data_IF_254605318929
#
_entry.id   IF_254605318929
#
_cell.length_a   1.000
_cell.length_b   1.000
_cell.length_c   1.000
_cell.angle_alpha   90.00
_cell.angle_beta   90.00
_cell.angle_gamma   90.00
#
_symmetry.space_group_name_H-M   'P 1'
#
loop_
_entity.id
_entity.type
_entity.pdbx_description
1 polymer ?
#
# COMPACT_ATOMS: atom_id res chain seq x y z
N UNK A 1 -1.03 -16.90 16.17
CA UNK A 1 -0.99 -16.45 14.89
C UNK A 1 -1.23 -15.15 14.45
N UNK A 2 -2.74 -15.87 14.00
CA UNK A 2 -3.97 -14.35 13.60
C UNK A 2 -4.06 -13.23 14.16
N UNK A 3 -4.06 -13.37 15.37
CA UNK A 3 -4.69 -12.20 16.09
C UNK A 3 -3.28 -10.96 16.05
N UNK A 4 -1.93 -11.68 16.18
CA UNK A 4 -0.79 -11.00 16.16
C UNK A 4 -0.77 -10.24 14.93
N UNK A 5 -1.23 -10.92 13.54
CA UNK A 5 -1.19 -9.84 12.16
C UNK A 5 -2.28 -9.26 12.68
N UNK A 6 -3.75 -9.60 12.99
CA UNK A 6 -4.25 -7.91 13.07
C UNK A 6 -4.06 -6.75 13.63
N UNK A 7 -3.34 -7.75 14.88
CA UNK A 7 -2.56 -6.38 15.96
C UNK A 7 -2.02 -5.46 14.70
N UNK A 8 -0.93 -6.07 14.01
CA UNK A 8 -0.16 -5.11 13.69
C UNK A 8 -0.53 -4.11 12.59
N UNK A 9 -1.28 -4.65 11.84
CA UNK A 9 -2.13 -4.03 10.79
C UNK A 9 -2.87 -3.12 11.72
N UNK A 10 -3.31 -2.85 12.61
CA UNK A 10 -4.50 -1.83 12.85
C UNK A 10 -3.24 -1.04 13.30
N UNK A 11 -2.33 -1.40 13.94
CA UNK A 11 -1.00 -0.38 14.30
C UNK A 11 -0.47 0.23 13.24
N UNK A 12 -0.20 -0.62 12.15
CA UNK A 12 -0.36 0.42 10.43
C UNK A 12 -0.64 1.31 10.66
N UNK A 13 -2.50 1.00 10.40
CA UNK A 13 -3.17 2.03 10.32
C UNK A 13 -2.81 3.60 11.39
N UNK A 14 -3.14 3.01 12.46
CA UNK A 14 -2.93 3.93 13.82
C UNK A 14 -1.19 4.70 13.18
N UNK A 15 -0.42 4.45 13.24
CA UNK A 15 0.81 4.98 12.21
C UNK A 15 0.75 6.07 11.32
N UNK A 16 -0.07 5.42 10.54
CA UNK A 16 -0.48 6.38 9.05
C UNK A 16 -1.12 7.66 9.36
N UNK A 17 -2.18 7.18 10.42
CA UNK A 17 -3.15 8.26 10.85
C UNK A 17 -2.46 9.29 11.95
N UNK A 18 -1.73 8.97 12.51
CA UNK A 18 -0.53 9.90 13.36
C UNK A 18 0.00 10.87 12.40
N UNK A 19 0.54 9.89 11.53
CA UNK A 19 1.58 10.81 10.44
C UNK A 19 0.50 11.86 9.82
N UNK A 20 -0.67 11.64 9.28
CA UNK A 20 -1.36 12.57 8.90
C UNK A 20 -1.54 13.90 9.77
N UNK A 21 -2.00 13.19 10.75
CA UNK A 21 -2.53 14.38 11.88
C UNK A 21 -1.02 14.82 12.33
N UNK A 22 -0.19 14.45 11.86
CA UNK A 22 1.26 15.03 12.24
C UNK A 22 1.49 16.23 10.85
N UNK A 23 1.56 15.89 9.80
CA UNK A 23 1.37 16.70 8.84
C UNK A 23 0.36 18.18 8.59
N UNK A 24 -1.17 17.29 9.11
CA UNK A 24 -1.62 18.24 9.21
C UNK A 24 -2.11 19.55 10.45
N UNK A 25 -1.56 18.77 11.23
CA UNK A 25 -0.97 19.77 12.47
C UNK A 25 0.17 20.75 12.71
N UNK A 26 1.34 20.37 11.96
CA UNK A 26 2.37 21.05 12.14
C UNK A 26 2.53 22.34 11.09
N UNK A 27 1.42 22.69 10.61
CA UNK A 27 1.43 23.32 9.49
C UNK A 27 2.29 25.04 9.45
N UNK A 28 3.05 25.36 8.85
CA UNK A 28 4.24 26.42 9.32
C UNK A 28 3.38 27.77 9.86
N UNK A 29 4.32 28.32 10.72
CA UNK A 29 3.32 29.58 11.31
C UNK A 29 2.81 30.65 10.28
N UNK A 30 2.05 31.09 10.48
CA UNK A 30 0.61 31.70 9.19
C UNK A 30 1.97 33.23 9.29
N UNK A 31 2.38 33.64 10.38
CA UNK A 31 3.51 34.68 10.30
C UNK A 31 4.37 34.09 9.41
N UNK A 32 4.89 33.65 9.05
CA UNK A 32 6.06 33.21 8.21
C UNK A 32 5.23 33.40 6.37
N UNK A 33 4.36 32.67 6.56
CA UNK A 33 3.52 32.59 4.96
C UNK A 33 2.92 33.79 4.66
N UNK A 34 2.47 34.35 5.41
CA UNK A 34 2.28 36.28 5.19
C UNK A 34 3.38 37.19 5.08
N UNK A 35 4.50 37.03 5.62
CA UNK A 35 6.08 37.86 5.91
C UNK A 35 6.38 37.45 4.40
N UNK A 36 6.75 36.42 3.80
CA UNK A 36 6.96 35.96 2.90
C UNK A 36 6.29 36.22 1.56
N UNK A 37 5.16 36.78 1.50
CA UNK A 37 4.00 36.81 0.35
C UNK A 37 4.49 38.29 0.36
N UNK A 38 4.25 39.05 1.52
CA UNK A 38 4.72 40.89 1.74
C UNK A 38 5.60 41.41 0.98
N UNK A 39 6.97 40.32 1.56
CA UNK A 39 8.19 40.90 1.20
C UNK A 39 8.70 40.44 -0.34
N UNK A 40 7.92 39.39 -0.94
CA UNK A 40 8.04 38.75 -2.60
C UNK A 40 7.41 40.29 -3.15
N UNK A 41 6.26 40.38 -2.89
CA UNK A 41 5.40 41.33 -3.22
C UNK A 41 6.53 42.70 -3.57
N UNK A 42 6.94 43.51 -2.45
CA UNK A 42 8.11 44.17 -1.86
C UNK A 42 9.47 44.30 -3.43
N UNK A 43 9.61 42.89 -3.15
CA UNK A 43 10.66 42.70 -4.50
C UNK A 43 10.46 43.35 -5.68
N UNK A 44 9.29 42.23 -6.12
CA UNK A 44 9.11 42.74 -7.32
C UNK A 44 8.81 44.13 -7.91
N UNK A 45 8.21 44.88 -6.94
CA UNK A 45 7.76 46.48 -7.14
C UNK A 45 9.24 47.07 -7.24
N UNK A 46 10.42 46.58 -6.10
CA UNK A 46 11.93 47.52 -6.28
C UNK A 46 12.17 46.92 -7.60
N UNK A 47 11.90 45.48 -7.86
CA UNK A 47 12.95 44.89 -9.34
C UNK A 47 12.95 46.09 -10.47
N UNK A 48 12.07 47.10 -10.64
CA UNK A 48 11.85 47.60 -12.41
C UNK A 48 13.46 48.80 -11.25
N UNK A 49 13.44 49.64 -10.63
CA UNK A 49 14.47 50.45 -10.11
C UNK A 49 15.53 50.17 -9.84
N UNK A 50 15.88 48.71 -9.75
CA UNK A 50 17.26 47.88 -9.29
C UNK A 50 17.86 47.79 -11.26
N UNK A 51 17.25 47.17 -12.31
CA UNK A 51 16.76 47.55 -13.57
C UNK A 51 16.94 48.43 -14.39
N UNK A 52 16.82 49.49 -14.10
CA UNK A 52 16.22 50.19 -15.39
C UNK A 52 17.55 50.91 -15.12
N UNK A 53 18.76 51.04 -14.45
CA UNK A 53 20.21 51.78 -14.79
C UNK A 53 20.77 50.56 -15.32
N UNK A 54 20.83 49.28 -15.22
CA UNK A 54 21.23 48.69 -16.12
C UNK A 54 21.28 48.33 -17.55
N UNK A 55 19.67 47.73 -17.92
CA UNK A 55 19.15 47.79 -19.26
C UNK A 55 17.78 48.83 -19.88
N UNK A 56 17.83 49.73 -19.03
CA UNK A 56 17.25 51.38 -19.64
C UNK A 56 15.53 50.77 -20.51
N UNK A 57 15.66 51.01 -20.87
CA UNK A 57 13.96 50.34 -21.88
C UNK A 57 13.48 48.25 -21.58
N UNK A 58 14.99 48.01 -22.14
CA UNK A 58 14.84 46.37 -21.71
C UNK A 58 14.71 45.98 -20.31
N UNK A 59 14.86 46.52 -19.06
CA UNK A 59 14.67 46.39 -18.31
C UNK A 59 13.02 46.63 -17.88
N UNK A 60 11.94 47.22 -18.84
CA UNK A 60 10.47 46.68 -18.45
C UNK A 60 10.08 44.75 -18.63
N UNK A 61 10.44 44.39 -20.31
CA UNK A 61 10.12 43.01 -20.35
C UNK A 61 11.19 41.86 -19.82
N UNK A 62 12.04 42.42 -19.10
CA UNK A 62 13.45 41.84 -18.20
C UNK A 62 12.49 41.77 -16.84
N UNK A 63 11.82 42.83 -16.15
CA UNK A 63 11.57 42.85 -15.11
C UNK A 63 9.81 42.31 -14.95
N UNK A 64 9.40 42.24 -15.78
CA UNK A 64 7.90 40.94 -15.80
C UNK A 64 8.05 39.51 -16.00
N UNK A 65 9.23 39.57 -16.80
CA UNK A 65 9.54 37.97 -17.04
C UNK A 65 9.82 37.21 -15.61
N UNK A 66 10.90 38.35 -14.87
CA UNK A 66 11.27 38.03 -13.53
C UNK A 66 10.19 37.82 -12.56
N UNK A 67 9.18 38.77 -12.77
CA UNK A 67 8.06 38.84 -11.98
C UNK A 67 7.05 37.70 -11.53
N UNK A 68 7.08 37.59 -13.49
CA UNK A 68 6.06 36.15 -13.61
C UNK A 68 6.81 34.77 -12.59
N UNK A 69 8.01 34.88 -13.03
CA UNK A 69 8.43 33.48 -12.64
C UNK A 69 8.62 33.67 -10.83
N UNK A 70 8.57 34.60 -10.17
CA UNK A 70 8.75 34.77 -8.80
C UNK A 70 7.56 34.45 -7.80
N UNK A 71 6.48 35.65 -8.68
CA UNK A 71 5.32 35.00 -8.42
C UNK A 71 4.16 33.85 -8.93
N UNK A 72 4.99 33.57 -9.96
CA UNK A 72 4.53 31.95 -9.96
C UNK A 72 5.10 31.01 -9.05
N UNK A 73 6.14 31.12 -8.76
CA UNK A 73 6.91 29.74 -7.69
C UNK A 73 6.19 30.39 -6.25
N UNK A 74 5.67 31.67 -5.78
CA UNK A 74 5.75 31.60 -4.69
C UNK A 74 4.15 31.27 -4.48
N UNK A 75 3.36 31.25 -5.70
CA UNK A 75 1.80 30.34 -6.05
C UNK A 75 1.40 29.29 -5.61
N UNK A 76 2.51 28.55 -6.73
CA UNK A 76 2.77 26.80 -6.99
C UNK A 76 3.55 26.85 -5.13
N UNK A 77 4.37 27.23 -4.72
CA UNK A 77 4.41 27.19 -3.29
C UNK A 77 3.20 27.09 -2.04
N UNK A 78 2.73 28.21 -2.44
CA UNK A 78 1.18 28.00 -1.62
C UNK A 78 0.32 27.11 -1.66
N UNK A 79 -0.22 26.54 -3.03
CA UNK A 79 -0.72 25.60 -3.29
C UNK A 79 -0.48 24.15 -2.70
N UNK A 80 0.87 24.05 -2.63
CA UNK A 80 1.64 22.81 -2.47
C UNK A 80 1.94 22.66 -0.46
N UNK A 81 1.97 23.97 -0.03
CA UNK A 81 1.96 24.06 1.26
C UNK A 81 0.40 23.14 2.01
N UNK A 82 -0.79 23.05 1.75
CA UNK A 82 -1.84 22.26 2.30
C UNK A 82 -2.46 20.66 1.54
N UNK A 83 -1.72 19.94 1.11
CA UNK A 83 -2.05 18.99 0.14
C UNK A 83 -3.35 18.08 0.27
N UNK A 84 -3.59 18.55 1.88
CA UNK A 84 -5.31 17.66 2.48
C UNK A 84 -6.43 18.80 2.13
N UNK A 85 -6.12 19.65 1.48
CA UNK A 85 -7.40 20.90 1.53
C UNK A 85 -8.80 20.45 0.23
N UNK A 86 -8.72 21.77 -0.63
CA UNK A 86 -9.94 21.19 -1.37
C UNK A 86 -10.00 22.27 -3.16
N UNK A 87 -8.22 22.29 -3.15
CA UNK A 87 -7.94 22.81 -4.00
C UNK A 87 -8.05 21.86 -5.06
N UNK A 88 -7.97 22.43 -6.59
CA UNK A 88 -7.82 21.41 -7.31
C UNK A 88 -6.15 20.23 -7.70
N UNK A 89 -5.54 20.86 -6.95
CA UNK A 89 -3.76 20.49 -6.66
C UNK A 89 -3.77 19.27 -5.59
N UNK A 90 -4.79 19.63 -5.13
CA UNK A 90 -5.01 18.80 -3.56
C UNK A 90 -5.09 17.23 -4.03
N UNK A 91 -5.22 16.81 -2.72
CA UNK A 91 -5.06 14.87 -2.69
C UNK A 91 -7.08 14.71 -2.60
N UNK A 92 -7.32 13.86 -4.22
CA UNK A 92 -8.58 13.27 -4.08
C UNK A 92 -8.90 12.50 -3.31
N UNK A 93 -8.95 12.69 -1.72
CA UNK A 93 -9.42 11.99 -0.27
C UNK A 93 -10.53 11.42 -0.55
N UNK A 94 -11.50 11.81 -1.26
CA UNK A 94 -13.40 11.47 -1.83
C UNK A 94 -12.69 10.21 -2.57
N UNK A 95 -12.26 9.98 -3.46
CA UNK A 95 -11.73 8.75 -4.18
C UNK A 95 -11.10 7.78 -3.71
N UNK A 96 -10.15 8.22 -2.48
CA UNK A 96 -9.31 7.20 -1.30
C UNK A 96 -10.16 6.28 -0.85
N UNK A 97 -11.64 7.16 -0.36
CA UNK A 97 -12.45 6.88 0.53
C UNK A 97 -12.82 6.08 -0.20
N UNK A 98 -13.92 6.51 -1.60
CA UNK A 98 -14.68 5.51 -2.03
C UNK A 98 -14.32 3.97 -2.93
N UNK A 99 -12.67 3.68 -3.09
CA UNK A 99 -11.70 3.31 -3.09
C UNK A 99 -11.98 2.10 -2.20
N UNK A 100 -11.28 2.44 -1.09
CA UNK A 100 -11.44 1.61 0.37
C UNK A 100 -12.65 1.42 0.35
N UNK A 101 -14.07 1.88 -0.05
CA UNK A 101 -15.00 1.23 1.14
C UNK A 101 -15.37 -0.10 -0.47
N UNK A 102 -15.42 0.10 -1.72
CA UNK A 102 -15.63 -0.35 -2.40
C UNK A 102 -14.66 -1.89 -2.01
N UNK A 103 -12.96 -2.25 -2.04
CA UNK A 103 -12.60 -2.84 -1.34
C UNK A 103 -13.29 -3.41 -0.10
N UNK A 104 -13.58 -3.15 0.71
CA UNK A 104 -13.77 -3.94 1.72
C UNK A 104 -15.24 -4.61 1.86
N UNK A 105 -16.01 -3.63 0.45
CA UNK A 105 -17.39 -4.55 0.31
C UNK A 105 -16.94 -5.56 -0.56
N UNK A 106 -15.94 -6.17 -1.09
CA UNK A 106 -15.70 -6.73 -2.09
C UNK A 106 -15.06 -8.08 -0.97
N UNK A 107 -14.18 -7.37 -0.17
CA UNK A 107 -14.11 -8.53 1.02
C UNK A 107 -14.85 -8.77 1.71
N UNK A 108 -16.02 -8.00 1.98
CA UNK A 108 -17.28 -8.37 3.01
C UNK A 108 -18.24 -9.87 2.19
N UNK A 109 -17.87 -9.56 1.18
CA UNK A 109 -19.34 -10.67 -0.19
C UNK A 109 -18.79 -11.74 -0.02
N UNK A 110 -16.99 -12.28 0.62
CA UNK A 110 -16.95 -13.74 0.30
C UNK A 110 -17.20 -14.12 1.62
N UNK A 111 -18.17 -15.43 1.75
CA UNK A 111 -18.90 -16.41 2.60
C UNK A 111 -17.56 -16.48 3.33
N UNK A 112 -17.12 -16.15 5.11
CA UNK A 112 -16.14 -17.03 5.40
C UNK A 112 -16.97 -18.36 5.65
N UNK A 113 -16.34 -19.29 4.69
CA UNK A 113 -16.26 -20.64 4.79
C UNK A 113 -15.79 -21.36 6.93
N UNK A 114 -17.04 -21.84 6.82
CA UNK A 114 -16.48 -22.54 9.03
C UNK A 114 -15.48 -23.35 8.47
N UNK A 115 -14.51 -23.28 9.63
CA UNK A 115 -13.01 -23.95 9.31
C UNK A 115 -13.95 -25.92 9.48
N UNK A 116 -15.01 -25.44 10.72
CA UNK A 116 -15.61 -27.09 10.81
C UNK A 116 -15.57 -27.26 9.10
N UNK A 117 -16.97 -26.86 8.02
CA UNK A 117 -17.48 -27.29 7.19
C UNK A 117 -15.82 -27.52 6.77
N UNK A 118 -15.19 -26.80 5.98
CA UNK A 118 -13.61 -27.48 5.40
C UNK A 118 -13.07 -28.68 6.12
N UNK A 119 -12.75 -28.93 7.07
CA UNK A 119 -12.17 -29.88 7.85
C UNK A 119 -12.71 -31.28 7.59
N UNK A 120 -14.07 -31.20 7.37
CA UNK A 120 -15.48 -32.28 7.51
C UNK A 120 -15.56 -32.44 6.05
N UNK A 121 -14.73 -31.57 4.93
CA UNK A 121 -15.14 -32.14 3.85
C UNK A 121 -14.49 -33.19 3.10
N UNK A 122 -15.46 -33.88 2.09
CA UNK A 122 -14.82 -35.20 1.97
C UNK A 122 -13.12 -34.97 1.40
N UNK A 123 -13.25 -33.33 0.51
CA UNK A 123 -11.94 -32.96 -0.25
C UNK A 123 -10.51 -32.81 0.76
N UNK A 124 -11.14 -32.61 1.84
CA UNK A 124 -10.00 -32.16 2.79
C UNK A 124 -9.29 -33.49 2.86
N UNK A 125 -8.35 -33.91 2.31
CA UNK A 125 -7.70 -34.99 2.18
C UNK A 125 -6.09 -34.24 3.08
N UNK A 126 -6.16 -34.96 4.75
CA UNK A 126 -5.03 -34.27 5.57
C UNK A 126 -3.65 -35.00 5.62
N UNK A 127 -3.69 -36.87 4.73
CA UNK A 127 -2.47 -37.02 4.76
C UNK A 127 -2.16 -37.41 3.01
N UNK A 128 -2.77 -36.97 2.63
CA UNK A 128 -2.38 -37.04 1.01
C UNK A 128 -0.81 -36.77 1.42
N UNK A 129 -0.12 -37.66 0.05
CA UNK A 129 -0.22 -38.76 -1.10
C UNK A 129 -0.22 -40.02 -0.34
N UNK A 130 0.08 -40.25 1.23
CA UNK A 130 0.08 -40.89 1.84
C UNK A 130 -0.93 -42.48 1.71
N UNK A 131 -1.83 -41.23 1.91
CA UNK A 131 -3.66 -41.47 1.96
C UNK A 131 -4.46 -40.76 1.43
N UNK A 132 -5.58 -40.92 0.81
CA UNK A 132 -6.71 -40.42 -0.14
C UNK A 132 -7.63 -40.60 0.71
N UNK A 133 -7.78 -41.21 2.03
CA UNK A 133 -9.11 -40.98 2.95
C UNK A 133 -9.10 -39.35 3.68
N UNK A 134 -10.50 -39.26 3.49
CA UNK A 134 -10.72 -37.95 4.12
C UNK A 134 -10.59 -37.93 5.77
N UNK A 135 -10.91 -36.59 6.12
CA UNK A 135 -10.50 -36.62 7.41
C UNK A 135 -11.49 -37.03 8.62
N UNK A 136 -12.65 -37.23 8.03
CA UNK A 136 -13.99 -37.90 8.33
C UNK A 136 -13.57 -39.70 8.81
N UNK A 137 -13.11 -40.22 7.92
CA UNK A 137 -12.48 -41.67 7.92
C UNK A 137 -11.34 -42.02 9.23
N UNK A 138 -10.21 -40.45 9.01
CA UNK A 138 -9.61 -40.58 9.70
C UNK A 138 -9.29 -40.75 11.24
N UNK A 139 -10.73 -39.60 11.56
CA UNK A 139 -11.13 -40.19 13.02
C UNK A 139 -11.68 -40.79 13.59
N UNK A 140 -12.56 -41.36 12.86
CA UNK A 140 -12.36 -43.16 13.41
C UNK A 140 -11.53 -44.04 13.32
N UNK A 141 -10.56 -43.86 13.20
CA UNK A 141 -9.46 -45.16 13.34
C UNK A 141 -8.60 -44.56 14.27
N UNK A 142 -8.32 -46.38 14.71
CA UNK A 142 -7.05 -46.15 15.74
C UNK A 142 -6.19 -45.36 16.18
N UNK A 143 -6.01 -44.84 17.47
CA UNK A 143 -4.11 -43.70 17.66
C UNK A 143 -3.17 -44.40 16.61
N UNK A 144 -3.08 -45.98 17.06
CA UNK A 144 -2.30 -46.62 16.59
C UNK A 144 -1.54 -46.51 15.24
N UNK A 145 -2.70 -46.69 14.47
CA UNK A 145 -2.66 -46.55 13.24
C UNK A 145 -2.17 -45.31 12.85
N UNK A 146 -2.85 -43.97 13.13
CA UNK A 146 -2.36 -42.32 12.88
C UNK A 146 -1.63 -42.35 12.94
N UNK A 147 -0.51 -43.14 14.53
CA UNK A 147 1.07 -42.22 14.75
C UNK A 147 1.83 -43.24 13.15
N UNK A 148 1.51 -44.52 13.30
CA UNK A 148 2.22 -45.19 12.10
C UNK A 148 1.91 -44.48 10.69
N UNK A 149 1.35 -44.31 10.64
CA UNK A 149 1.12 -43.64 9.33
C UNK A 149 1.27 -41.92 9.00
N UNK A 150 1.35 -41.40 10.03
CA UNK A 150 2.65 -39.73 10.37
C UNK A 150 3.84 -39.92 10.60
N UNK A 151 4.26 -41.61 11.02
CA UNK A 151 5.56 -41.99 11.03
C UNK A 151 6.12 -42.42 9.71
N UNK A 152 5.13 -42.87 8.57
CA UNK A 152 5.60 -43.25 7.82
C UNK A 152 5.95 -42.31 6.60
N UNK A 153 4.96 -41.13 7.10
CA UNK A 153 4.70 -40.23 6.21
C UNK A 153 6.07 -39.27 5.54
N UNK A 154 7.14 -39.68 6.11
CA UNK A 154 8.03 -38.20 5.27
C UNK A 154 9.02 -39.33 4.72
N UNK A 155 9.04 -40.90 4.67
CA UNK A 155 9.78 -41.56 3.47
C UNK A 155 8.62 -41.76 2.03
N UNK A 156 7.49 -41.84 2.18
CA UNK A 156 6.59 -41.89 1.23
C UNK A 156 6.08 -40.94 0.64
N UNK A 157 6.68 -39.81 1.30
CA UNK A 157 6.99 -38.20 0.44
C UNK A 157 8.17 -38.17 -0.51
N UNK A 158 9.01 -38.65 -0.02
CA UNK A 158 10.54 -38.74 -0.48
C UNK A 158 10.56 -39.51 -1.44
N UNK A 159 9.83 -40.69 -1.70
CA UNK A 159 9.51 -41.72 -2.93
C UNK A 159 8.61 -41.31 -3.24
N UNK A 160 7.69 -40.55 -3.54
CA UNK A 160 6.64 -39.82 -4.48
C UNK A 160 7.15 -38.85 -4.84
N UNK A 161 7.89 -37.83 -4.43
CA UNK A 161 8.84 -36.43 -5.02
C UNK A 161 9.77 -37.32 -6.08
N UNK A 162 10.42 -38.55 -5.53
CA UNK A 162 11.62 -38.86 -6.45
C UNK A 162 11.46 -39.67 -8.07
N UNK A 163 9.71 -40.48 -7.31
CA UNK A 163 8.92 -40.61 -8.60
C UNK A 163 8.42 -39.91 -9.32
N UNK A 164 8.03 -38.83 -9.23
CA UNK A 164 7.78 -37.74 -10.06
C UNK A 164 8.72 -36.92 -10.60
N UNK A 165 10.14 -36.91 -10.14
CA UNK A 165 11.15 -36.30 -10.60
C UNK A 165 11.70 -37.23 -11.83
N UNK A 166 11.64 -38.82 -12.15
CA UNK A 166 11.68 -39.70 -12.73
C UNK A 166 11.22 -39.46 -14.13
N UNK A 167 9.75 -39.36 -13.72
CA UNK A 167 8.57 -39.14 -14.78
C UNK A 167 8.64 -38.05 -15.78
N UNK A 168 9.38 -36.83 -14.74
CA UNK A 168 9.63 -36.21 -15.33
C UNK A 168 10.77 -35.46 -16.31
N UNK A 169 11.99 -36.27 -15.96
CA UNK A 169 13.12 -36.32 -16.78
C UNK A 169 12.94 -37.19 -17.85
N UNK A 170 11.78 -38.15 -17.79
CA UNK A 170 11.10 -39.69 -18.71
C UNK A 170 10.57 -38.88 -19.65
N UNK A 171 9.73 -38.30 -19.61
CA UNK A 171 9.08 -37.29 -20.18
C UNK A 171 9.39 -36.38 -21.12
N UNK A 172 10.25 -35.48 -20.62
CA UNK A 172 11.32 -34.15 -20.91
C UNK A 172 12.11 -35.04 -22.35
N UNK A 173 12.58 -36.07 -22.46
CA UNK A 173 13.15 -37.24 -23.00
C UNK A 173 12.18 -37.59 -24.13
N UNK A 174 11.04 -37.40 -24.15
CA UNK A 174 10.78 -38.12 -25.47
C UNK A 174 9.58 -36.89 -25.96
N UNK A 175 10.26 -35.84 -26.08
CA UNK A 175 9.61 -34.63 -27.09
C UNK A 175 10.93 -34.16 -27.56
#
# INVERSE_FOLDING_TARGET
>A
MQQTLAYNNLNALGDVLAGCERILNTPLPIAYSIAISQITWVYVMLLPFQLVGLLHYVAIPATMAAAYIILGLLLIGREIENPFGQDVNDLPLESFCEQISSELDIIASFEKKPVVSVFYSDRNLPLYPVSTAPASVWMQRSEQKLRHTIRSKPNVIFDWKNARTERKITGEKNV
#
